data_IF_828070347925
#
_entry.id   IF_828070347925
#
_cell.length_a   1.000
_cell.length_b   1.000
_cell.length_c   1.000
_cell.angle_alpha   90.00
_cell.angle_beta   90.00
_cell.angle_gamma   90.00
#
_symmetry.space_group_name_H-M   'P 1'
#
loop_
_entity.id
_entity.type
_entity.pdbx_description
1 polymer ?
#
# COMPACT_ATOMS: atom_id res chain seq x y z
N UNK A 1 -1.31 4.09 2.58
CA UNK A 1 0.37 3.28 3.33
C UNK A 1 1.04 3.40 2.03
N UNK A 2 2.71 3.37 2.22
CA UNK A 2 3.42 2.85 1.18
C UNK A 2 4.15 2.09 1.71
N UNK A 3 3.87 1.18 0.96
CA UNK A 3 4.57 -0.34 0.58
C UNK A 3 5.64 -0.52 -0.58
N UNK A 4 6.86 -0.50 -0.41
CA UNK A 4 8.17 -1.19 -0.95
C UNK A 4 8.05 -2.01 -1.11
N UNK A 5 7.98 -3.26 -0.40
CA UNK A 5 7.97 -4.84 -0.28
C UNK A 5 6.79 -5.33 0.09
N UNK A 6 6.87 -6.28 -0.19
CA UNK A 6 5.79 -7.43 -0.03
C UNK A 6 6.49 -8.06 1.46
N UNK A 7 7.36 -8.51 1.57
CA UNK A 7 8.14 -8.64 3.04
C UNK A 7 7.99 -8.15 3.98
N UNK A 8 7.85 -7.19 3.76
CA UNK A 8 7.63 -5.98 4.70
C UNK A 8 6.33 -5.69 5.20
N UNK A 9 5.54 -5.88 4.23
CA UNK A 9 3.75 -5.73 4.36
C UNK A 9 3.73 -7.65 5.23
N UNK A 10 3.95 -8.57 4.70
CA UNK A 10 3.71 -9.80 5.29
C UNK A 10 4.16 -9.65 6.64
N UNK A 11 5.45 -9.41 6.99
CA UNK A 11 6.41 -9.17 8.14
C UNK A 11 5.11 -8.10 9.03
N UNK A 12 4.49 -6.92 8.85
CA UNK A 12 3.64 -6.17 9.57
C UNK A 12 2.44 -6.72 9.97
N UNK A 13 1.75 -7.59 8.97
CA UNK A 13 0.88 -8.14 9.41
C UNK A 13 0.79 -9.46 10.50
N UNK A 14 2.22 -10.06 10.27
CA UNK A 14 2.48 -10.77 11.56
C UNK A 14 2.46 -10.36 12.77
N UNK A 15 3.03 -8.98 12.91
CA UNK A 15 2.95 -8.18 14.44
C UNK A 15 1.66 -7.83 14.51
N UNK A 16 0.78 -7.90 14.08
CA UNK A 16 -0.80 -7.02 14.10
C UNK A 16 -1.91 -7.83 14.64
N UNK A 17 -2.63 -8.11 15.30
CA UNK A 17 -3.92 -8.64 15.74
C UNK A 17 -4.94 -8.75 14.71
N UNK A 18 -6.20 -9.08 14.91
CA UNK A 18 -6.87 -9.42 13.68
C UNK A 18 -7.87 -7.84 13.04
N UNK A 19 -8.19 -7.25 14.22
CA UNK A 19 -8.70 -5.91 13.67
C UNK A 19 -7.53 -4.97 12.96
N UNK A 20 -5.88 -5.44 13.65
CA UNK A 20 -4.98 -4.22 13.18
C UNK A 20 -4.51 -4.56 11.42
N UNK A 21 -4.74 -6.33 11.56
CA UNK A 21 -4.61 -6.58 9.87
C UNK A 21 -5.45 -6.56 8.98
N UNK A 22 -6.82 -6.35 9.48
CA UNK A 22 -8.06 -6.25 8.82
C UNK A 22 -8.02 -4.51 8.16
N UNK A 23 -8.07 -3.58 9.75
CA UNK A 23 -7.56 -1.94 9.36
C UNK A 23 -6.36 -1.91 8.14
N UNK A 24 -5.60 -2.59 8.32
CA UNK A 24 -4.47 -2.10 7.30
C UNK A 24 -4.49 -2.26 6.22
N UNK A 25 -4.96 -3.75 5.63
CA UNK A 25 -5.73 -4.36 4.70
C UNK A 25 -6.32 -3.71 3.51
N UNK A 26 -7.51 -2.73 4.32
CA UNK A 26 -8.54 -1.73 3.91
C UNK A 26 -7.84 -0.74 3.50
N UNK A 27 -6.74 -0.46 4.30
CA UNK A 27 -5.60 0.85 3.76
C UNK A 27 -5.27 1.03 2.03
N UNK A 28 -5.42 2.31 1.80
CA UNK A 28 -5.04 1.99 0.34
C UNK A 28 -3.34 2.14 0.36
N UNK A 29 -2.47 1.12 0.06
CA UNK A 29 -1.24 0.88 -0.31
C UNK A 29 -0.99 1.62 -1.83
N UNK A 30 0.11 2.10 -1.44
CA UNK A 30 1.05 2.64 -2.70
C UNK A 30 2.39 1.84 -2.73
N UNK A 31 2.38 1.45 -4.25
CA UNK A 31 3.48 0.40 -4.24
C UNK A 31 4.42 0.78 -5.48
N UNK A 32 5.84 0.48 -5.32
CA UNK A 32 6.83 1.52 -6.50
C UNK A 32 6.74 0.34 -8.09
N UNK A 33 6.46 -1.17 -7.32
CA UNK A 33 6.58 -1.74 -8.87
C UNK A 33 5.10 -3.23 -9.19
N UNK A 34 4.99 -3.15 -10.29
CA UNK A 34 3.65 -4.21 -10.00
C UNK A 34 4.11 -5.75 -9.27
N UNK A 35 5.11 -5.90 -9.71
CA UNK A 35 5.61 -7.20 -8.55
C UNK A 35 4.50 -6.76 -7.35
N UNK A 36 5.25 -6.05 -6.65
CA UNK A 36 4.62 -5.82 -5.13
C UNK A 36 3.17 -5.81 -4.85
N UNK A 37 2.95 -5.18 -6.25
CA UNK A 37 1.20 -4.68 -6.37
C UNK A 37 0.33 -6.25 -6.26
N UNK A 38 0.87 -7.15 -6.94
CA UNK A 38 0.59 -8.51 -7.61
C UNK A 38 0.70 -8.94 -6.09
N UNK A 39 1.56 -9.15 -5.11
CA UNK A 39 1.77 -9.73 -3.78
C UNK A 39 1.01 -8.98 -2.87
N UNK A 40 0.89 -8.28 -2.74
CA UNK A 40 -0.03 -7.32 -1.77
C UNK A 40 -1.37 -8.09 -2.11
N UNK A 41 -2.11 -7.32 -3.07
CA UNK A 41 -3.08 -8.52 -3.61
C UNK A 41 -3.61 -9.45 -2.87
N UNK A 42 -2.42 -10.70 -3.47
CA UNK A 42 -2.17 -12.14 -2.73
C UNK A 42 -2.45 -11.98 -1.01
N UNK A 43 -1.42 -10.93 -0.17
CA UNK A 43 -2.03 -11.32 0.98
C UNK A 43 -3.52 -10.23 1.40
N UNK A 44 -4.09 -9.57 0.82
CA UNK A 44 -5.53 -9.08 1.12
C UNK A 44 -5.34 -8.07 0.73
N UNK A 45 -4.97 -7.39 0.12
CA UNK A 45 -4.90 -5.99 0.34
C UNK A 45 -6.25 -5.69 -0.54
N UNK A 46 -6.89 -4.85 -0.25
CA UNK A 46 -8.26 -4.33 -1.01
C UNK A 46 -8.17 -3.49 -1.79
N UNK A 47 -7.24 -2.41 -1.78
CA UNK A 47 -6.97 -0.83 -2.48
C UNK A 47 -5.12 -1.43 -2.75
N UNK A 48 -4.66 -0.93 -4.05
CA UNK A 48 -3.25 -1.18 -4.46
C UNK A 48 -2.80 -0.36 -5.67
N UNK A 49 -2.24 0.37 -5.28
CA UNK A 49 -1.93 1.77 -6.47
C UNK A 49 -0.63 1.65 -6.42
N UNK A 50 -0.81 1.65 -8.16
CA UNK A 50 0.88 1.98 -8.59
C UNK A 50 1.32 3.47 -8.43
N UNK A 51 2.14 3.54 -7.27
CA UNK A 51 2.69 4.81 -7.23
C UNK A 51 4.07 5.20 -8.46
N UNK A 52 4.92 4.33 -8.55
CA UNK A 52 5.71 4.75 -9.68
C UNK A 52 7.57 4.07 -8.74
N UNK A 53 8.79 3.79 -9.38
CA UNK A 53 9.52 3.66 -8.83
C UNK A 53 10.58 4.63 -8.17
N UNK A 54 10.81 5.68 -8.81
CA UNK A 54 11.21 6.98 -7.85
C UNK A 54 9.95 7.65 -7.01
N UNK A 55 10.99 8.53 -6.03
CA UNK A 55 10.66 8.91 -4.90
C UNK A 55 9.61 10.03 -5.70
N UNK A 56 9.96 11.05 -6.56
CA UNK A 56 8.88 12.10 -7.15
C UNK A 56 7.47 11.73 -7.74
N UNK A 57 7.59 10.31 -7.85
CA UNK A 57 6.42 9.29 -8.72
C UNK A 57 5.70 9.09 -7.38
N UNK A 58 6.36 8.28 -6.59
CA UNK A 58 5.91 8.34 -5.02
C UNK A 58 4.82 8.96 -4.49
N UNK A 59 5.59 10.41 -4.29
CA UNK A 59 5.37 11.57 -4.06
C UNK A 59 4.41 11.89 -4.55
N UNK A 60 4.23 12.34 -5.98
CA UNK A 60 2.98 12.55 -6.84
C UNK A 60 1.76 11.83 -6.57
N UNK A 61 2.13 10.43 -6.91
CA UNK A 61 0.90 9.50 -6.77
C UNK A 61 0.40 10.07 -5.04
N UNK A 62 0.90 10.01 -3.92
CA UNK A 62 0.49 10.78 -2.47
C UNK A 62 -0.29 11.86 -2.67
N UNK A 63 0.15 12.73 -3.43
CA UNK A 63 -0.13 13.79 -3.63
C UNK A 63 -1.52 13.64 -4.22
N UNK A 64 -1.92 13.67 -5.18
CA UNK A 64 -3.22 13.06 -6.03
C UNK A 64 -3.71 12.27 -5.06
N UNK A 65 -3.78 11.04 -4.19
CA UNK A 65 -4.61 10.33 -3.34
C UNK A 65 -5.39 11.56 -2.55
N UNK A 66 -4.15 11.97 -1.82
CA UNK A 66 -4.75 12.66 -0.60
C UNK A 66 -5.63 13.80 -0.75
N UNK A 67 -5.07 14.69 -2.10
CA UNK A 67 -5.69 15.90 -2.65
C UNK A 67 -6.91 15.78 -3.28
N UNK A 68 -7.55 14.33 -4.17
CA UNK A 68 -8.71 13.77 -3.96
C UNK A 68 -9.63 13.44 -3.06
N UNK A 69 -8.93 13.62 -1.96
CA UNK A 69 -9.74 13.22 -0.85
C UNK A 69 -10.24 14.15 0.34
N UNK A 70 -10.16 15.32 -0.21
CA UNK A 70 -10.62 16.46 0.41
C UNK A 70 -12.17 17.24 0.17
N UNK A 71 -13.00 17.15 1.28
CA UNK A 71 -14.54 17.13 1.27
C UNK A 71 -14.61 18.21 0.63
#
# INVERSE_FOLDING_TARGET
MTISSAEGLANLLDMLDGPGREHLLRAPLLVPHPRVAEQAAALGAVTVRLAGPSDAEMLAALVAYFGRTQP
#
